data_IF_477466931197
#
_entry.id   IF_477466931197
#
_cell.length_a   1.000
_cell.length_b   1.000
_cell.length_c   1.000
_cell.angle_alpha   90.00
_cell.angle_beta   90.00
_cell.angle_gamma   90.00
#
_symmetry.space_group_name_H-M   'P 1'
#
loop_
_entity.id
_entity.type
_entity.pdbx_description
1 polymer ?
#
# COMPACT_ATOMS: atom_id res chain seq x y z
N UNK A 1 -72.16 21.78 -46.69
CA UNK A 1 -70.86 20.51 -46.77
C UNK A 1 -69.87 21.18 -47.51
N UNK A 2 -68.82 21.21 -46.78
CA UNK A 2 -67.50 20.53 -47.31
C UNK A 2 -66.21 20.92 -46.75
N UNK A 3 -65.76 20.36 -45.82
CA UNK A 3 -64.04 20.63 -45.42
C UNK A 3 -63.59 20.40 -46.43
N UNK A 4 -62.08 20.99 -46.47
CA UNK A 4 -61.29 20.57 -46.68
C UNK A 4 -59.83 21.59 -46.00
N UNK A 5 -59.03 21.20 -45.62
CA UNK A 5 -57.58 21.50 -44.26
C UNK A 5 -56.21 21.45 -45.73
N UNK A 6 -55.58 22.44 -45.42
CA UNK A 6 -54.17 22.49 -45.45
C UNK A 6 -53.11 23.77 -44.87
N UNK A 7 -52.47 23.62 -44.12
CA UNK A 7 -50.78 24.03 -43.94
C UNK A 7 -50.69 25.66 -44.41
N UNK A 8 -50.37 26.13 -43.31
CA UNK A 8 -49.88 27.59 -43.16
C UNK A 8 -48.80 28.00 -42.08
N UNK A 9 -47.63 27.89 -41.99
CA UNK A 9 -46.55 28.13 -40.56
C UNK A 9 -46.31 29.76 -40.63
N UNK A 10 -46.17 29.59 -38.93
CA UNK A 10 -45.35 31.10 -38.72
C UNK A 10 -46.03 31.05 -36.93
N UNK A 11 -44.96 31.53 -36.31
CA UNK A 11 -43.59 31.79 -35.97
C UNK A 11 -43.34 32.11 -34.93
N UNK A 12 -43.35 30.70 -33.86
CA UNK A 12 -42.83 31.77 -32.23
C UNK A 12 -41.27 32.19 -32.01
N UNK A 13 -41.40 33.57 -32.06
CA UNK A 13 -40.37 34.23 -31.67
C UNK A 13 -39.46 33.68 -30.38
N UNK A 14 -38.29 33.39 -30.42
CA UNK A 14 -37.75 33.00 -29.05
C UNK A 14 -37.20 33.80 -28.99
N UNK A 15 -37.18 34.62 -27.63
CA UNK A 15 -36.89 35.83 -26.98
C UNK A 15 -35.44 35.24 -25.84
N UNK A 16 -34.37 35.45 -26.69
CA UNK A 16 -33.20 35.02 -26.23
C UNK A 16 -32.56 36.06 -25.41
N UNK A 17 -33.09 35.77 -23.68
CA UNK A 17 -32.17 36.88 -23.35
C UNK A 17 -30.50 36.90 -22.93
N UNK A 18 -30.03 38.40 -23.50
CA UNK A 18 -28.39 38.23 -23.31
C UNK A 18 -27.73 37.64 -22.47
N UNK A 19 -27.90 37.66 -21.02
CA UNK A 19 -27.51 37.08 -20.18
C UNK A 19 -27.57 35.90 -19.85
N UNK A 20 -27.70 34.83 -20.83
CA UNK A 20 -27.78 33.77 -20.96
C UNK A 20 -26.05 33.28 -21.37
N UNK A 21 -25.63 33.89 -22.17
CA UNK A 21 -24.00 34.07 -22.44
C UNK A 21 -23.39 34.40 -21.63
N UNK A 22 -23.58 35.23 -20.41
CA UNK A 22 -22.21 35.73 -19.66
C UNK A 22 -22.07 35.55 -18.76
N UNK A 23 -22.69 34.20 -18.29
CA UNK A 23 -22.48 33.14 -16.79
C UNK A 23 -22.51 31.46 -17.82
N UNK A 24 -21.28 31.40 -18.33
CA UNK A 24 -20.83 30.07 -18.58
C UNK A 24 -19.89 29.61 -17.76
N UNK A 25 -20.62 28.62 -16.66
CA UNK A 25 -20.09 28.08 -15.52
C UNK A 25 -18.43 27.04 -16.35
N UNK A 26 -17.27 27.34 -15.72
CA UNK A 26 -16.11 26.38 -16.37
C UNK A 26 -16.15 24.69 -15.93
N UNK A 27 -17.27 24.57 -15.27
CA UNK A 27 -18.06 22.79 -14.99
C UNK A 27 -18.75 22.62 -15.76
N UNK A 28 -19.34 23.37 -17.13
CA UNK A 28 -20.33 22.45 -17.83
C UNK A 28 -19.75 21.99 -19.25
N UNK A 29 -19.39 20.79 -18.74
CA UNK A 29 -19.59 19.77 -20.13
C UNK A 29 -18.50 19.42 -20.69
N UNK A 30 -17.58 18.80 -20.24
CA UNK A 30 -17.10 17.73 -21.14
C UNK A 30 -17.41 16.44 -21.01
N UNK A 31 -18.01 16.33 -22.41
CA UNK A 31 -18.78 14.90 -22.42
C UNK A 31 -16.93 13.91 -22.40
N UNK A 32 -16.69 13.81 -20.99
CA UNK A 32 -15.57 12.67 -20.72
C UNK A 32 -16.41 11.49 -21.06
N UNK A 33 -16.79 10.25 -22.19
CA UNK A 33 -16.86 9.55 -22.26
C UNK A 33 -16.04 8.59 -21.54
N UNK A 34 -16.63 8.50 -20.31
CA UNK A 34 -15.95 7.62 -19.29
C UNK A 34 -17.07 6.15 -19.79
N UNK A 35 -16.69 5.12 -19.71
CA UNK A 35 -17.57 4.35 -19.39
C UNK A 35 -18.05 3.73 -18.57
N UNK A 36 -19.73 4.34 -18.88
CA UNK A 36 -20.77 4.36 -17.71
C UNK A 36 -20.89 2.30 -17.19
N UNK A 37 -19.95 1.67 -17.02
CA UNK A 37 -20.40 0.62 -16.37
C UNK A 37 -21.21 0.30 -15.35
N UNK A 38 -21.94 -0.62 -16.37
CA UNK A 38 -23.35 -1.28 -16.16
C UNK A 38 -23.40 -1.52 -14.56
N UNK A 39 -24.40 -1.00 -13.91
CA UNK A 39 -24.65 -1.43 -12.20
C UNK A 39 -24.72 -3.51 -12.12
N UNK A 40 -24.81 -3.85 -12.96
CA UNK A 40 -24.42 -5.13 -13.16
C UNK A 40 -23.04 -5.91 -13.48
N UNK A 41 -21.84 -5.13 -14.15
CA UNK A 41 -20.81 -5.22 -14.00
C UNK A 41 -19.80 -4.94 -13.05
N UNK A 42 -20.55 -3.63 -12.38
CA UNK A 42 -20.33 -3.24 -10.93
C UNK A 42 -20.11 -4.50 -10.18
N UNK A 43 -21.76 -4.87 -9.89
CA UNK A 43 -22.12 -5.71 -8.92
C UNK A 43 -21.04 -6.86 -9.22
N UNK A 44 -21.06 -8.12 -10.34
CA UNK A 44 -19.77 -8.74 -10.35
C UNK A 44 -18.37 -8.63 -10.29
N UNK A 45 -17.97 -7.25 -10.34
CA UNK A 45 -16.88 -6.82 -9.80
C UNK A 45 -16.80 -6.91 -8.32
N UNK A 46 -17.98 -6.31 -7.70
CA UNK A 46 -17.76 -6.69 -6.44
C UNK A 46 -17.33 -8.30 -5.88
N UNK A 47 -18.47 -8.77 -6.10
CA UNK A 47 -18.22 -10.34 -6.07
C UNK A 47 -16.73 -10.70 -6.33
N UNK A 48 -16.18 -10.84 -7.60
CA UNK A 48 -14.68 -11.10 -7.37
C UNK A 48 -13.84 -10.49 -6.95
N UNK A 49 -14.01 -9.22 -6.30
CA UNK A 49 -12.80 -8.35 -5.31
C UNK A 49 -13.24 -9.19 -3.93
N UNK A 50 -14.47 -9.41 -3.55
CA UNK A 50 -14.85 -10.35 -2.29
C UNK A 50 -14.51 -11.44 -2.36
N UNK A 51 -14.52 -12.60 -3.28
CA UNK A 51 -14.03 -13.78 -3.66
C UNK A 51 -12.27 -13.49 -3.59
N UNK A 52 -11.83 -12.65 -4.11
CA UNK A 52 -10.31 -12.85 -3.71
C UNK A 52 -9.80 -11.96 -2.34
N UNK A 53 -10.19 -11.44 -2.02
CA UNK A 53 -10.22 -10.48 -0.44
C UNK A 53 -10.30 -11.99 0.48
N UNK A 54 -11.40 -13.20 0.13
CA UNK A 54 -11.42 -14.32 0.55
C UNK A 54 -10.63 -15.00 1.07
N UNK A 55 -9.91 -15.02 -0.69
CA UNK A 55 -8.40 -16.10 -0.73
C UNK A 55 -7.59 -15.48 0.01
N UNK A 56 -7.50 -14.59 -0.37
CA UNK A 56 -5.69 -13.73 0.37
C UNK A 56 -5.89 -13.46 1.96
N UNK A 57 -6.97 -13.41 2.53
CA UNK A 57 -7.14 -14.04 3.87
C UNK A 57 -6.94 -14.88 4.32
N UNK A 58 -7.48 -15.82 3.49
CA UNK A 58 -7.28 -17.37 3.86
C UNK A 58 -5.47 -17.82 3.63
N UNK A 59 -4.93 -17.01 2.61
CA UNK A 59 -3.43 -17.57 2.81
C UNK A 59 -2.93 -16.63 3.89
N UNK A 60 -3.08 -15.53 4.55
CA UNK A 60 -2.36 -14.98 5.56
C UNK A 60 -2.70 -15.92 6.37
N UNK A 61 -3.95 -16.28 7.35
CA UNK A 61 -3.80 -17.16 8.03
C UNK A 61 -2.89 -18.31 7.85
N UNK A 62 -2.87 -18.46 6.70
CA UNK A 62 -1.63 -20.30 6.80
C UNK A 62 -0.34 -19.67 6.78
N UNK A 63 -0.44 -18.20 6.67
CA UNK A 63 0.99 -17.80 6.51
C UNK A 63 1.50 -17.79 8.93
N UNK A 64 0.37 -16.85 8.74
CA UNK A 64 -0.05 -16.46 10.61
C UNK A 64 0.14 -18.00 11.14
N UNK A 65 -0.60 -18.96 10.63
CA UNK A 65 -0.64 -20.21 11.08
C UNK A 65 0.90 -21.03 11.45
N UNK A 66 1.51 -20.65 10.26
CA UNK A 66 2.54 -21.34 9.98
C UNK A 66 4.26 -20.70 10.81
N UNK A 67 3.58 -19.17 11.39
CA UNK A 67 4.70 -18.56 12.19
C UNK A 67 5.48 -17.28 11.62
N UNK A 68 4.85 -17.34 10.19
CA UNK A 68 5.34 -16.42 9.34
C UNK A 68 4.73 -15.09 9.77
N UNK A 69 4.87 -14.22 11.00
CA UNK A 69 4.65 -13.02 11.49
C UNK A 69 5.69 -11.93 11.47
N UNK A 70 5.03 -10.91 10.55
CA UNK A 70 6.13 -9.50 10.35
C UNK A 70 6.62 -9.23 12.10
N UNK A 71 6.34 -9.12 12.54
CA UNK A 71 6.73 -8.82 14.11
C UNK A 71 7.80 -9.62 14.61
N UNK A 72 7.84 -11.15 14.39
CA UNK A 72 8.94 -11.83 14.47
C UNK A 72 9.81 -11.83 14.07
N UNK A 73 9.95 -11.01 12.53
CA UNK A 73 11.12 -10.50 11.72
C UNK A 73 11.78 -9.34 12.51
N UNK A 74 11.05 -8.47 13.01
CA UNK A 74 11.56 -7.25 13.41
C UNK A 74 12.10 -7.99 14.84
N UNK A 75 11.51 -8.41 15.96
CA UNK A 75 11.91 -8.90 16.72
C UNK A 75 13.45 -9.34 16.87
N UNK A 76 13.36 -10.61 15.25
CA UNK A 76 14.77 -11.27 15.22
C UNK A 76 15.90 -10.12 14.95
N UNK A 77 15.56 -9.43 13.90
CA UNK A 77 16.70 -7.88 13.64
C UNK A 77 16.67 -7.25 15.23
N UNK A 78 16.24 -7.27 16.06
CA UNK A 78 16.78 -6.33 17.34
C UNK A 78 17.04 -7.19 18.18
N UNK A 79 17.20 -8.32 18.33
CA UNK A 79 18.22 -9.65 19.15
C UNK A 79 19.38 -9.61 18.37
N UNK A 80 19.62 -9.74 17.26
CA UNK A 80 20.80 -9.85 16.43
C UNK A 80 21.74 -8.32 16.34
N UNK A 81 21.05 -7.59 16.82
CA UNK A 81 21.60 -5.97 16.97
C UNK A 81 21.97 -6.02 18.68
N UNK A 82 21.03 -6.28 19.70
CA UNK A 82 21.44 -6.55 21.00
C UNK A 82 22.74 -7.16 21.05
N UNK A 83 22.57 -8.47 20.34
CA UNK A 83 24.09 -9.30 20.43
C UNK A 83 25.16 -8.83 19.85
N UNK A 84 24.95 -8.51 18.76
CA UNK A 84 26.09 -7.73 18.04
C UNK A 84 26.88 -6.73 18.69
N UNK A 85 26.09 -5.80 19.87
CA UNK A 85 26.44 -4.42 20.53
C UNK A 85 26.99 -4.95 21.51
N UNK A 86 26.59 -6.06 22.41
CA UNK A 86 27.25 -6.82 23.25
C UNK A 86 28.75 -7.35 23.11
N UNK A 87 28.89 -8.20 21.64
CA UNK A 87 29.67 -8.89 21.30
C UNK A 87 30.82 -7.86 21.29
N UNK A 88 30.12 -6.99 20.51
CA UNK A 88 31.51 -5.79 20.20
C UNK A 88 32.29 -4.89 21.61
N UNK A 89 31.32 -4.66 22.64
CA UNK A 89 32.14 -4.68 23.62
C UNK A 89 32.76 -5.27 24.43
N UNK A 90 32.10 -6.78 24.41
CA UNK A 90 33.07 -7.57 24.77
C UNK A 90 34.33 -7.99 24.10
N UNK A 91 34.33 -7.48 23.22
CA UNK A 91 35.75 -7.95 21.94
C UNK A 91 36.55 -6.71 22.52
N UNK A 92 35.97 -5.32 22.75
CA UNK A 92 36.57 -4.25 22.85
C UNK A 92 37.26 -4.24 24.30
N UNK A 93 36.80 -4.91 25.49
CA UNK A 93 37.43 -5.23 26.67
C UNK A 93 38.38 -6.28 26.58
N UNK A 94 38.26 -7.39 25.88
CA UNK A 94 39.06 -8.46 25.65
C UNK A 94 40.39 -8.04 24.62
N UNK A 95 40.15 -6.83 23.98
CA UNK A 95 41.26 -6.11 23.17
C UNK A 95 42.38 -5.26 24.19
N UNK A 96 41.88 -4.75 24.62
CA UNK A 96 42.01 -3.73 26.34
C UNK A 96 43.04 -5.05 27.46
N UNK A 97 42.35 -5.79 27.63
CA UNK A 97 43.11 -6.59 28.64
C UNK A 97 43.83 -7.35 28.17
N UNK A 98 43.84 -8.42 26.65
CA UNK A 98 45.05 -8.68 26.25
C UNK A 98 46.23 -7.37 25.77
N UNK A 99 46.27 -6.35 25.63
CA UNK A 99 47.29 -5.38 25.50
C UNK A 99 47.61 -5.14 27.10
N UNK A 100 46.98 -5.26 27.79
CA UNK A 100 47.55 -5.07 29.87
C UNK A 100 48.13 -6.46 30.08
N UNK A 101 48.04 -7.44 29.87
CA UNK A 101 48.66 -8.56 29.97
C UNK A 101 49.81 -9.22 29.06
N UNK A 102 49.94 -8.27 27.84
CA UNK A 102 51.11 -8.89 27.09
C UNK A 102 50.94 -10.02 25.99
N UNK A 103 48.98 -10.54 26.19
CA UNK A 103 48.65 -11.63 25.75
C UNK A 103 48.10 -11.70 24.52
N UNK A 104 47.89 -12.68 23.44
CA UNK A 104 47.18 -12.43 22.39
C UNK A 104 45.85 -12.39 23.06
N UNK A 105 44.56 -11.82 21.87
CA UNK A 105 43.69 -11.94 22.54
C UNK A 105 42.74 -13.21 21.84
N UNK A 106 43.57 -14.13 21.00
CA UNK A 106 42.72 -15.44 20.70
C UNK A 106 43.23 -16.40 23.08
N UNK A 107 44.28 -16.16 23.52
CA UNK A 107 44.47 -16.26 24.73
C UNK A 107 43.67 -16.22 25.39
N UNK A 108 43.27 -15.33 25.32
CA UNK A 108 42.11 -14.70 26.66
C UNK A 108 40.43 -15.70 25.89
N UNK A 109 40.77 -16.08 24.76
CA UNK A 109 39.60 -16.53 24.34
C UNK A 109 39.67 -18.17 24.81
N UNK A 110 40.73 -18.78 25.12
CA UNK A 110 40.74 -19.82 25.65
C UNK A 110 40.65 -19.88 27.15
N UNK A 111 40.61 -18.79 27.95
CA UNK A 111 40.81 -18.63 28.97
C UNK A 111 39.58 -18.27 29.62
N UNK A 112 38.26 -17.64 28.99
CA UNK A 112 37.21 -17.24 29.01
C UNK A 112 36.00 -18.27 28.70
N UNK A 113 36.54 -19.33 28.03
CA UNK A 113 35.90 -20.50 27.44
C UNK A 113 35.12 -19.86 26.08
N UNK A 114 35.41 -19.00 25.68
CA UNK A 114 34.84 -18.34 24.58
C UNK A 114 35.52 -18.99 23.32
N UNK A 115 34.25 -19.04 22.47
CA UNK A 115 34.69 -19.95 20.76
C UNK A 115 34.99 -18.57 19.79
N UNK A 116 36.29 -18.89 19.29
CA UNK A 116 36.37 -17.86 18.16
C UNK A 116 35.30 -17.72 16.91
N UNK A 117 34.80 -18.91 16.73
CA UNK A 117 33.71 -19.27 15.51
C UNK A 117 32.35 -19.05 15.88
N UNK A 118 32.17 -18.20 16.55
CA UNK A 118 30.57 -17.85 17.05
C UNK A 118 29.87 -16.50 16.33
#
# INVERSE_FOLDING_TARGET
>A
MNKSNKSGVTGKIKFISPLSKQFQSPLSRSNVDSPKESHAELTEKVVVLKKRLQDTNSEIQKLEAAGYRESELQTHIEKLHEYNEIKDVGQMLLGRIAVIEGIQSKDLYEKYGLNLND
#
